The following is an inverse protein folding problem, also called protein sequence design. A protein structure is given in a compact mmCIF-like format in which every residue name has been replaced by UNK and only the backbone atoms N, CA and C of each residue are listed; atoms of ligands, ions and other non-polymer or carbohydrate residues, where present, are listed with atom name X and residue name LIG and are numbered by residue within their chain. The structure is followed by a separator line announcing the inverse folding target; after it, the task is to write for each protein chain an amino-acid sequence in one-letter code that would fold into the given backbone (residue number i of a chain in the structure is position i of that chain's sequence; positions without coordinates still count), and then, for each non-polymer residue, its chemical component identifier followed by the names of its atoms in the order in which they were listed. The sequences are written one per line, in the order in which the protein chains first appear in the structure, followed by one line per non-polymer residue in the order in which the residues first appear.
data_IF_584670749889
#
_entry.id   IF_584670749889
#
_cell.length_a   1.000
_cell.length_b   1.000
_cell.length_c   1.000
_cell.angle_alpha   90.00
_cell.angle_beta   90.00
_cell.angle_gamma   90.00
#
_symmetry.space_group_name_H-M   'P 1'
#
loop_
_entity.id
_entity.type
_entity.pdbx_description
1 polymer ?
#
# COMPACT_ATOMS: atom_id res chain seq x y z
N UNK A 1 -23.93 27.20 13.71
CA UNK A 1 -23.83 26.07 14.60
C UNK A 1 -24.00 24.45 14.11
N UNK A 2 -25.31 24.26 13.66
CA UNK A 2 -25.84 23.04 13.50
C UNK A 2 -25.29 22.35 12.09
N UNK A 3 -25.06 24.00 11.13
CA UNK A 3 -24.68 23.32 9.43
C UNK A 3 -23.12 23.07 9.44
N UNK A 4 -22.52 23.32 10.30
CA UNK A 4 -20.84 22.49 10.80
C UNK A 4 -20.91 21.58 11.31
N UNK A 5 -21.51 21.26 11.94
CA UNK A 5 -21.61 20.09 13.07
C UNK A 5 -22.33 18.87 11.59
N UNK A 6 -23.80 19.04 11.16
CA UNK A 6 -23.91 18.12 9.66
C UNK A 6 -22.63 18.06 8.92
N UNK A 7 -22.14 18.80 8.11
CA UNK A 7 -20.77 18.79 7.67
C UNK A 7 -19.55 17.66 7.92
N UNK A 8 -19.38 18.41 9.41
CA UNK A 8 -18.77 17.21 10.34
C UNK A 8 -18.54 15.59 9.96
N UNK A 9 -20.21 15.58 10.33
CA UNK A 9 -20.78 13.84 11.00
C UNK A 9 -20.39 13.60 9.50
N UNK A 10 -20.95 14.03 8.40
CA UNK A 10 -21.00 13.12 6.79
C UNK A 10 -19.28 12.97 6.73
N UNK A 11 -18.80 14.09 6.36
CA UNK A 11 -17.17 13.87 6.43
C UNK A 11 -17.17 13.13 7.00
N UNK A 12 -17.04 12.41 8.84
CA UNK A 12 -16.63 11.84 9.68
C UNK A 12 -17.18 10.71 8.81
N UNK A 13 -18.48 10.60 8.76
CA UNK A 13 -19.30 9.13 7.96
C UNK A 13 -18.80 8.61 7.12
N UNK A 14 -18.40 8.89 6.07
CA UNK A 14 -17.59 9.08 4.80
C UNK A 14 -16.60 8.15 4.95
N UNK A 15 -15.45 9.00 5.92
CA UNK A 15 -13.99 8.63 5.94
C UNK A 15 -14.34 6.66 6.72
N UNK A 16 -15.16 7.25 8.00
CA UNK A 16 -15.45 5.65 8.81
C UNK A 16 -15.63 4.68 7.85
N UNK A 17 -16.79 4.68 6.62
CA UNK A 17 -17.28 3.77 5.79
C UNK A 17 -15.94 3.02 4.42
N UNK A 18 -15.26 4.05 4.50
CA UNK A 18 -13.95 3.81 3.33
C UNK A 18 -13.21 3.09 4.60
N UNK A 19 -12.95 2.82 5.92
CA UNK A 19 -12.22 2.63 6.27
C UNK A 19 -12.74 0.53 6.72
N UNK A 20 -13.89 1.03 6.72
CA UNK A 20 -14.77 -0.40 7.05
C UNK A 20 -14.45 -2.10 6.08
N UNK A 21 -13.54 -1.13 4.96
CA UNK A 21 -13.20 -2.64 3.28
C UNK A 21 -12.27 -3.18 4.79
N UNK A 22 -10.98 -2.74 4.87
CA UNK A 22 -9.76 -3.15 5.89
C UNK A 22 -10.22 -4.36 6.68
N UNK A 23 -9.74 -5.50 7.05
CA UNK A 23 -9.67 -6.63 7.39
C UNK A 23 -8.50 -6.06 9.06
N UNK A 24 -9.06 -6.81 10.02
CA UNK A 24 -8.32 -6.39 11.45
C UNK A 24 -6.87 -6.98 11.03
N UNK A 25 -6.38 -7.83 10.10
CA UNK A 25 -5.31 -7.83 9.96
C UNK A 25 -4.81 -6.95 9.03
N UNK A 26 -4.73 -6.32 7.94
CA UNK A 26 -4.25 -5.23 7.55
C UNK A 26 -4.32 -3.95 8.09
N UNK A 27 -5.46 -3.65 9.20
CA UNK A 27 -5.48 -2.87 10.00
C UNK A 27 -4.18 -2.93 10.96
N UNK A 28 -3.87 -3.97 12.10
CA UNK A 28 -2.72 -4.19 12.44
C UNK A 28 -1.41 -3.94 11.78
N UNK A 29 -1.58 -4.50 10.42
CA UNK A 29 -0.23 -4.46 9.83
C UNK A 29 0.27 -2.97 9.57
N UNK A 30 -0.85 -2.22 8.93
CA UNK A 30 -0.48 -0.96 8.97
C UNK A 30 -0.53 -0.01 10.16
N UNK A 31 -1.10 -0.48 11.57
CA UNK A 31 -0.36 0.23 12.51
C UNK A 31 1.17 0.27 12.96
N UNK A 32 1.69 -0.70 12.14
CA UNK A 32 3.19 -0.94 12.48
C UNK A 32 4.09 -0.54 11.81
N UNK A 33 3.24 0.59 10.64
CA UNK A 33 3.69 0.71 9.17
C UNK A 33 3.29 2.06 9.06
N UNK A 34 3.62 3.50 9.98
CA UNK A 34 3.03 4.60 9.80
C UNK A 34 2.78 5.15 8.66
N UNK A 35 4.00 4.89 7.81
CA UNK A 35 4.03 5.77 6.97
C UNK A 35 3.72 4.25 5.43
N UNK A 36 2.67 4.76 5.00
CA UNK A 36 1.95 3.99 3.49
C UNK A 36 3.39 3.46 2.83
N UNK A 37 4.49 3.97 2.48
CA UNK A 37 5.58 3.59 2.15
C UNK A 37 7.01 4.15 2.47
N UNK A 38 7.69 3.35 2.53
CA UNK A 38 8.94 3.42 2.64
C UNK A 38 9.97 4.53 1.65
N UNK A 39 9.25 4.85 0.69
CA UNK A 39 10.10 5.54 -0.48
C UNK A 39 9.07 5.74 -1.57
N UNK A 40 9.51 6.78 -2.18
CA UNK A 40 8.86 7.05 -3.88
C UNK A 40 9.06 5.75 -4.61
N UNK A 41 10.09 5.06 -4.68
CA UNK A 41 10.82 3.77 -5.13
C UNK A 41 9.63 2.72 -4.66
N UNK A 42 9.39 2.54 -3.47
CA UNK A 42 8.11 1.55 -3.26
C UNK A 42 6.66 2.26 -3.55
N UNK A 43 6.06 3.45 -3.86
CA UNK A 43 5.29 4.05 -4.36
C UNK A 43 4.62 3.43 -6.06
N UNK A 44 6.14 4.05 -6.38
CA UNK A 44 6.24 3.74 -7.94
C UNK A 44 6.13 2.05 -8.44
N UNK A 45 6.91 1.57 -7.15
CA UNK A 45 6.69 -0.09 -7.55
C UNK A 45 5.12 -0.82 -6.71
N UNK A 46 4.93 -0.49 -5.98
CA UNK A 46 2.97 -1.08 -5.92
C UNK A 46 1.87 -0.52 -6.74
N UNK A 47 1.93 0.89 -7.06
CA UNK A 47 1.52 0.91 -8.53
C UNK A 47 1.66 0.25 -9.81
N UNK A 48 2.88 -0.15 -9.77
CA UNK A 48 3.11 -0.62 -11.42
C UNK A 48 2.70 -1.96 -11.04
N UNK A 49 2.85 -2.75 -9.93
CA UNK A 49 2.32 -4.31 -9.16
C UNK A 49 1.20 -4.24 -8.78
N UNK A 50 -0.17 -3.58 -8.88
CA UNK A 50 -1.52 -3.53 -8.34
C UNK A 50 -1.58 -4.92 -8.68
N UNK A 51 -2.55 -5.63 -7.51
CA UNK A 51 -3.42 -6.74 -8.13
C UNK A 51 -4.34 -6.34 -9.18
N UNK A 52 -4.37 -7.76 -9.79
CA UNK A 52 -4.67 -7.99 -11.06
C UNK A 52 -3.83 -7.25 -12.14
N UNK A 53 -2.44 -6.81 -11.63
CA UNK A 53 -2.01 -6.93 -13.07
C UNK A 53 -0.67 -8.01 -13.28
N UNK A 54 0.01 -7.66 -14.47
CA UNK A 54 0.78 -8.78 -14.51
C UNK A 54 2.06 -8.29 -14.16
N UNK A 55 3.00 -8.60 -12.50
CA UNK A 55 3.80 -8.38 -11.99
C UNK A 55 5.15 -8.13 -12.91
N UNK A 56 5.57 -6.72 -12.49
CA UNK A 56 6.77 -6.65 -13.32
C UNK A 56 8.19 -6.50 -12.02
N UNK A 57 9.15 -7.13 -12.06
CA UNK A 57 10.17 -6.84 -10.93
C UNK A 57 11.41 -6.91 -11.41
N UNK A 58 12.13 -5.98 -10.71
CA UNK A 58 13.80 -5.92 -11.69
C UNK A 58 14.66 -6.69 -10.43
N UNK A 59 15.81 -6.82 -10.52
CA UNK A 59 16.52 -6.94 -9.30
C UNK A 59 17.33 -6.03 -8.63
N UNK A 60 16.98 -4.79 -9.01
CA UNK A 60 17.54 -3.77 -8.64
C UNK A 60 16.21 -3.29 -7.59
N UNK A 61 14.87 -3.33 -7.89
CA UNK A 61 14.12 -3.45 -7.23
C UNK A 61 13.79 -4.35 -5.70
N UNK A 62 14.56 -5.33 -5.76
CA UNK A 62 14.60 -6.71 -5.03
C UNK A 62 15.29 -5.82 -3.99
N UNK A 63 16.70 -5.50 -4.39
CA UNK A 63 17.94 -5.12 -3.53
C UNK A 63 17.62 -3.30 -2.92
N UNK A 64 16.76 -2.50 -3.61
CA UNK A 64 16.33 -1.54 -2.88
C UNK A 64 15.15 -1.77 -1.74
N UNK A 65 13.65 -2.63 -2.05
CA UNK A 65 12.85 -3.08 -1.19
C UNK A 65 13.36 -3.82 0.26
N UNK A 66 14.25 -4.53 -0.19
CA UNK A 66 15.35 -5.16 0.97
C UNK A 66 16.13 -3.94 2.11
N UNK A 67 16.89 -2.78 1.13
CA UNK A 67 17.54 -1.67 2.23
C UNK A 67 16.14 -1.03 2.55
N UNK A 68 15.26 -0.69 1.94
CA UNK A 68 14.16 0.43 2.58
C UNK A 68 13.01 -0.30 3.36
N UNK A 69 13.14 -1.30 3.69
CA UNK A 69 12.24 -2.45 4.20
C UNK A 69 10.94 -1.90 3.95
N UNK A 70 10.56 -2.29 2.78
CA UNK A 70 9.03 -2.28 2.32
C UNK A 70 8.49 -3.20 2.73
N UNK A 71 7.29 -3.37 2.62
CA UNK A 71 6.33 -3.67 3.51
C UNK A 71 4.71 -3.75 2.47
N UNK A 72 3.86 -4.36 3.04
CA UNK A 72 2.26 -4.93 2.38
C UNK A 72 2.39 -5.68 1.76
N UNK A 73 1.81 -5.88 0.80
CA UNK A 73 1.28 -7.05 0.11
C UNK A 73 2.37 -7.97 -0.89
N UNK A 74 2.54 -9.35 -0.27
CA UNK A 74 3.66 -9.99 -1.24
C UNK A 74 3.10 -10.71 -2.32
N UNK A 75 4.36 -9.81 -3.37
CA UNK A 75 4.46 -10.60 -4.53
C UNK A 75 5.23 -11.27 -4.50
N UNK A 76 4.96 -12.57 -5.51
CA UNK A 76 5.44 -13.75 -5.62
C UNK A 76 5.46 -13.99 -7.65
N UNK A 77 7.29 -13.92 -7.86
CA UNK A 77 7.51 -14.15 -8.46
C UNK A 77 8.44 -15.06 -8.90
N UNK A 78 8.76 -16.04 -9.81
CA UNK A 78 9.33 -17.18 -10.80
C UNK A 78 11.08 -16.26 -10.77
N UNK A 79 11.82 -16.83 -10.37
CA UNK A 79 13.45 -16.36 -11.05
C UNK A 79 13.57 -15.82 -12.82
N UNK A 80 13.10 -16.63 -13.15
CA UNK A 80 12.82 -16.42 -14.49
C UNK A 80 12.40 -14.94 -15.47
N UNK A 81 11.20 -14.83 -14.41
CA UNK A 81 10.27 -13.21 -14.50
C UNK A 81 11.20 -11.92 -14.04
N UNK A 82 12.33 -12.14 -13.24
CA UNK A 82 12.99 -11.22 -12.72
C UNK A 82 13.77 -10.77 -14.04
N UNK A 83 13.82 -9.18 -14.13
CA UNK A 83 14.13 -8.56 -15.28
C UNK A 83 15.62 -8.09 -14.58
N UNK A 84 16.90 -8.83 -15.39
CA UNK A 84 18.27 -8.20 -14.97
C UNK A 84 18.22 -6.68 -15.78
N UNK A 85 18.31 -5.95 -14.99
CA UNK A 85 19.24 -4.93 -15.53
C UNK A 85 20.11 -4.42 -14.72
#
# INVERSE_FOLDING_TARGET
MRTGITRALLLGGVLLAASACATSEEWGEWGKHPAHFASGGHAMFSFRNTEGSAPRVTRSEIDRARAEQWWGKVITVSAEQIIQQ
#
